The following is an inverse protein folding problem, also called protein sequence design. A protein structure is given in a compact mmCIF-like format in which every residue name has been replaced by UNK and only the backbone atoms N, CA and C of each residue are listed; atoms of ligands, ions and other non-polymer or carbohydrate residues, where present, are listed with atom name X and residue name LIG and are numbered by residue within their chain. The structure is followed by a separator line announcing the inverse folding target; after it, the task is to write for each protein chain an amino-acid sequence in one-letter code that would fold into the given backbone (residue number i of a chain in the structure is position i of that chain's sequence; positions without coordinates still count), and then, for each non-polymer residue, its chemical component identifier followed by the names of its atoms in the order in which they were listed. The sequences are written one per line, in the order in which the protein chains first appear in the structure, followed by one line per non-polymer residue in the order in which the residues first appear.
data_IF_489284413910
#
_entry.id   IF_489284413910
#
_cell.length_a   1.000
_cell.length_b   1.000
_cell.length_c   1.000
_cell.angle_alpha   90.00
_cell.angle_beta   90.00
_cell.angle_gamma   90.00
#
_symmetry.space_group_name_H-M   'P 1'
#
loop_
_entity.id
_entity.type
_entity.pdbx_description
1 polymer ?
#
# COMPACT_ATOMS: atom_id res chain seq x y z
N UNK A 1 22.92 4.65 -21.35
CA UNK A 1 22.30 3.33 -21.58
C UNK A 1 21.86 2.95 -20.36
N UNK A 2 22.51 2.60 -19.13
CA UNK A 2 21.74 1.89 -18.14
C UNK A 2 20.90 2.62 -17.11
N UNK A 3 21.05 4.16 -17.18
CA UNK A 3 20.08 4.50 -16.26
C UNK A 3 18.81 4.61 -16.96
N UNK A 4 18.97 4.57 -17.93
CA UNK A 4 17.77 4.95 -18.64
C UNK A 4 16.67 3.76 -18.49
N UNK A 5 17.69 2.51 -18.52
CA UNK A 5 16.65 0.83 -18.67
C UNK A 5 16.14 1.33 -17.32
N UNK A 6 17.10 1.76 -16.14
CA UNK A 6 17.15 1.56 -14.62
C UNK A 6 16.04 2.45 -13.90
N UNK A 7 15.42 3.45 -14.80
CA UNK A 7 14.10 4.14 -14.80
C UNK A 7 13.07 3.49 -14.96
N UNK A 8 13.04 2.65 -16.23
CA UNK A 8 12.09 2.24 -16.85
C UNK A 8 11.67 0.88 -16.17
N UNK A 9 12.52 0.17 -15.89
CA UNK A 9 12.48 -0.85 -14.59
C UNK A 9 12.18 -0.49 -13.38
N UNK A 10 12.33 0.23 -13.22
CA UNK A 10 11.45 1.06 -11.42
C UNK A 10 10.36 1.28 -11.93
N UNK A 11 9.96 2.03 -13.04
CA UNK A 11 8.49 2.22 -13.51
C UNK A 11 7.13 1.12 -13.84
N UNK A 12 8.00 0.07 -14.38
CA UNK A 12 7.13 -1.08 -14.80
C UNK A 12 7.28 -1.65 -13.01
N UNK A 13 7.87 -1.65 -12.48
CA UNK A 13 7.59 -2.50 -11.01
C UNK A 13 6.63 -1.47 -10.39
N UNK A 14 6.84 0.01 -10.05
CA UNK A 14 5.62 0.89 -9.47
C UNK A 14 4.23 0.35 -10.50
N UNK A 15 3.98 0.52 -11.60
CA UNK A 15 3.01 0.03 -11.97
C UNK A 15 2.21 -1.24 -11.60
N UNK A 16 2.85 -2.46 -11.39
CA UNK A 16 2.78 -3.67 -11.50
C UNK A 16 2.30 -3.61 -9.64
N UNK A 17 3.12 -2.89 -8.92
CA UNK A 17 2.61 -2.95 -7.36
C UNK A 17 1.51 -2.29 -7.27
N UNK A 18 0.61 -1.07 -8.01
CA UNK A 18 -0.54 -0.33 -7.45
C UNK A 18 -1.68 -1.64 -8.41
N UNK A 19 -1.17 -2.03 -9.19
CA UNK A 19 -1.83 -3.14 -9.81
C UNK A 19 -2.42 -4.05 -8.77
N UNK A 20 -1.42 -4.74 -8.66
CA UNK A 20 -1.36 -5.81 -7.25
C UNK A 20 -2.34 -5.41 -6.34
N UNK A 21 -1.51 -4.34 -5.54
CA UNK A 21 -2.28 -3.68 -4.33
C UNK A 21 -3.62 -3.55 -4.56
N UNK A 22 -4.35 -2.90 -5.53
CA UNK A 22 -5.14 -2.56 -6.24
C UNK A 22 -6.73 -3.71 -5.92
N UNK A 23 -5.98 -4.90 -6.52
CA UNK A 23 -6.19 -6.25 -6.47
C UNK A 23 -6.51 -6.76 -5.42
N UNK A 24 -5.58 -6.90 -4.47
CA UNK A 24 -5.60 -7.43 -3.04
C UNK A 24 -6.45 -6.87 -2.53
N UNK A 25 -6.74 -5.69 -2.54
CA UNK A 25 -7.81 -4.92 -2.21
C UNK A 25 -9.01 -4.55 -2.41
N UNK A 26 -9.55 -5.63 -3.77
CA UNK A 26 -10.40 -5.48 -4.05
C UNK A 26 -11.04 -3.93 -4.65
N UNK A 27 -9.83 -3.39 -4.92
CA UNK A 27 -10.25 -1.69 -5.04
C UNK A 27 -10.51 -1.62 -6.69
N UNK A 28 -11.67 -1.32 -6.98
CA UNK A 28 -12.35 -0.56 -8.52
C UNK A 28 -11.50 0.65 -8.43
N UNK A 29 -11.42 1.88 -7.80
CA UNK A 29 -10.60 3.00 -7.80
C UNK A 29 -9.88 3.40 -6.35
N UNK A 30 -8.53 3.58 -6.51
CA UNK A 30 -8.13 4.65 -5.16
C UNK A 30 -9.45 5.72 -5.00
N UNK A 31 -9.57 5.98 -3.86
CA UNK A 31 -9.94 6.54 -3.01
C UNK A 31 -9.13 8.09 -3.28
N UNK A 32 -8.31 8.41 -2.84
CA UNK A 32 -7.29 9.77 -2.92
C UNK A 32 -6.30 9.07 -3.30
N UNK A 33 -6.04 9.53 -5.03
CA UNK A 33 -4.64 9.13 -5.47
C UNK A 33 -3.86 10.50 -5.43
N UNK A 34 -2.61 10.10 -5.83
CA UNK A 34 -1.78 11.32 -5.64
C UNK A 34 -1.72 11.92 -6.90
N UNK A 35 -2.36 12.33 -7.54
CA UNK A 35 -3.02 12.56 -8.86
C UNK A 35 -2.63 14.64 -9.39
N UNK A 36 -3.05 15.11 -8.61
CA UNK A 36 -3.12 16.61 -8.36
C UNK A 36 -1.93 16.91 -7.26
N UNK A 37 -1.46 16.28 -5.80
CA UNK A 37 -0.24 16.96 -5.48
C UNK A 37 1.15 16.42 -6.18
N UNK A 38 1.94 16.89 -5.60
CA UNK A 38 3.10 17.02 -5.85
C UNK A 38 3.80 15.29 -5.98
N UNK A 39 4.08 14.96 -7.02
CA UNK A 39 4.90 13.51 -6.88
C UNK A 39 5.48 13.48 -6.12
N UNK A 40 5.11 11.87 -5.78
CA UNK A 40 6.70 11.37 -4.63
C UNK A 40 7.00 10.37 -4.56
N UNK A 41 7.94 10.27 -4.30
CA UNK A 41 9.06 9.26 -4.52
C UNK A 41 8.92 8.22 -3.23
N UNK A 42 8.00 8.87 -2.24
CA UNK A 42 7.79 7.83 -0.94
C UNK A 42 7.01 6.74 -1.10
N UNK A 43 7.22 5.34 -0.69
CA UNK A 43 6.52 4.38 -1.21
C UNK A 43 5.32 4.26 0.23
N UNK A 44 6.01 4.95 1.18
CA UNK A 44 5.58 4.41 2.59
C UNK A 44 3.91 5.53 2.50
N UNK A 45 3.79 6.50 1.49
CA UNK A 45 2.92 7.75 1.41
C UNK A 45 2.34 7.11 -0.30
N UNK A 46 2.38 6.22 -0.96
CA UNK A 46 2.08 5.92 -2.14
C UNK A 46 1.29 4.79 -2.11
N UNK A 47 0.38 4.37 -2.85
CA UNK A 47 -0.53 5.48 -3.80
C UNK A 47 -1.45 6.24 -2.85
N UNK A 48 -2.12 6.25 -1.84
CA UNK A 48 -3.18 5.80 -0.96
C UNK A 48 -2.89 5.84 0.34
N UNK A 49 -2.98 7.00 1.35
CA UNK A 49 -2.60 7.20 2.96
C UNK A 49 -3.70 7.93 3.91
N UNK A 50 -5.00 7.79 3.33
CA UNK A 50 -5.82 8.89 3.45
C UNK A 50 -7.45 7.75 4.56
N UNK A 51 -7.29 6.56 3.69
CA UNK A 51 -7.89 5.60 4.12
C UNK A 51 -8.24 5.09 5.51
N UNK A 52 -9.48 5.34 6.05
CA UNK A 52 -9.19 4.61 7.53
C UNK A 52 -9.78 3.35 7.31
N UNK A 53 -9.78 2.56 8.58
CA UNK A 53 -9.88 1.31 8.86
C UNK A 53 -11.61 1.07 8.70
N UNK A 54 -12.55 1.80 8.94
CA UNK A 54 -14.09 2.08 8.00
C UNK A 54 -14.02 1.91 7.01
N UNK A 55 -13.55 2.79 6.30
CA UNK A 55 -13.36 2.70 5.00
C UNK A 55 -12.71 1.61 4.25
N UNK A 56 -11.85 1.20 4.34
CA UNK A 56 -10.99 -0.19 4.38
C UNK A 56 -11.74 -1.39 4.59
N UNK A 57 -13.26 -0.86 5.13
CA UNK A 57 -13.89 -2.50 5.50
C UNK A 57 -13.11 -3.27 6.36
N UNK A 58 -12.09 -2.77 7.54
CA UNK A 58 -11.76 -3.83 8.31
C UNK A 58 -12.36 -3.01 9.82
N UNK A 59 -12.77 -4.39 10.37
CA UNK A 59 -13.34 -4.22 11.83
C UNK A 59 -12.24 -3.42 12.83
N UNK A 60 -12.85 -2.00 12.74
CA UNK A 60 -12.15 -0.99 13.97
C UNK A 60 -11.72 -1.27 14.84
N UNK A 61 -12.72 -2.42 15.71
CA UNK A 61 -12.52 -3.03 17.12
C UNK A 61 -11.08 -4.08 17.22
N UNK A 62 -11.34 -4.65 16.32
CA UNK A 62 -10.36 -6.09 15.78
C UNK A 62 -8.94 -5.23 15.87
N UNK A 63 -8.29 -4.66 15.13
CA UNK A 63 -7.27 -3.61 14.93
C UNK A 63 -7.09 -2.62 16.28
N UNK A 64 -7.89 -2.39 16.66
CA UNK A 64 -7.66 -1.49 17.80
C UNK A 64 -7.30 -2.63 18.63
N UNK A 65 -7.68 -3.66 19.16
CA UNK A 65 -7.09 -4.48 20.15
C UNK A 65 -6.15 -5.48 20.03
N UNK A 66 -5.88 -5.31 18.38
CA UNK A 66 -4.39 -5.84 18.17
C UNK A 66 -3.32 -4.93 18.64
N UNK A 67 -3.36 -3.99 18.93
CA UNK A 67 -2.79 -2.54 19.49
C UNK A 67 -1.46 -2.23 18.59
N UNK A 68 -1.74 -2.27 17.35
CA UNK A 68 -1.11 -1.61 16.06
C UNK A 68 -1.46 -0.55 16.10
N UNK A 69 -0.46 0.62 16.08
CA UNK A 69 -1.19 1.75 14.82
C UNK A 69 -1.87 1.73 13.55
N UNK A 70 -2.84 2.17 13.46
CA UNK A 70 -3.60 1.87 12.14
C UNK A 70 -2.70 2.88 10.87
N UNK A 71 -2.07 2.00 10.55
CA UNK A 71 -1.65 2.53 8.76
C UNK A 71 -2.87 2.49 7.69
N UNK A 72 -2.97 4.00 7.79
CA UNK A 72 -3.94 4.64 7.13
C UNK A 72 -2.89 4.23 5.28
N UNK A 73 -4.83 4.32 4.92
CA UNK A 73 -4.47 4.15 3.46
C UNK A 73 -4.07 2.35 2.77
N UNK A 74 -3.31 2.24 1.45
CA UNK A 74 -2.93 1.41 1.19
C UNK A 74 -1.51 1.50 0.25
N UNK A 75 -0.96 1.62 1.00
CA UNK A 75 0.84 2.26 0.84
C UNK A 75 1.60 0.89 0.01
N UNK A 76 2.25 1.21 -0.85
CA UNK A 76 3.24 0.00 -1.24
C UNK A 76 4.13 -0.42 -0.72
N UNK A 77 4.83 0.61 0.16
CA UNK A 77 5.72 -0.02 1.31
C UNK A 77 5.20 0.17 2.77
N UNK A 78 5.41 -1.24 3.81
CA UNK A 78 5.04 -1.16 4.69
C UNK A 78 3.71 -0.81 5.48
N UNK A 79 2.81 -1.46 4.11
CA UNK A 79 1.88 -1.81 4.54
C UNK A 79 1.21 -2.77 5.57
N UNK A 80 0.38 -2.19 6.74
CA UNK A 80 0.39 -3.23 8.20
C UNK A 80 -1.26 -4.01 7.83
N UNK A 81 -1.14 -5.38 7.88
CA UNK A 81 -2.50 -5.85 7.17
C UNK A 81 -2.59 -6.98 8.92
N UNK A 82 -3.44 -6.53 9.72
CA UNK A 82 -4.03 -7.18 10.68
C UNK A 82 -5.04 -8.97 10.15
N UNK A 83 -4.58 -9.91 10.36
CA UNK A 83 -5.38 -10.92 9.57
C UNK A 83 -5.93 -11.94 10.78
N UNK A 84 -7.26 -12.03 11.07
CA UNK A 84 -8.26 -12.65 11.55
C UNK A 84 -8.58 -14.05 11.22
N UNK A 85 -7.74 -14.92 11.72
CA UNK A 85 -7.25 -16.46 11.22
C UNK A 85 -8.41 -17.30 12.03
N UNK A 86 -8.90 -16.79 13.47
CA UNK A 86 -9.53 -17.88 14.04
C UNK A 86 -11.21 -17.98 13.64
N UNK A 87 -11.54 -16.26 13.26
CA UNK A 87 -12.90 -15.75 12.46
C UNK A 87 -13.81 -15.12 13.36
N UNK A 88 -13.13 -15.09 14.50
CA UNK A 88 -14.17 -14.59 15.76
C UNK A 88 -14.29 -13.26 15.72
N UNK A 89 -13.76 -12.90 14.83
CA UNK A 89 -13.72 -11.06 14.69
C UNK A 89 -12.82 -9.83 16.15
N UNK A 90 -12.15 -10.35 17.05
CA UNK A 90 -11.38 -10.55 18.24
C UNK A 90 -9.96 -10.95 18.02
N UNK A 91 -9.03 -9.64 18.14
CA UNK A 91 -7.74 -10.21 18.22
C UNK A 91 -7.22 -11.10 19.12
N UNK A 92 -6.40 -11.88 18.98
CA UNK A 92 -6.02 -12.81 19.91
C UNK A 92 -4.30 -13.41 19.24
N UNK A 93 -3.20 -13.03 20.09
CA UNK A 93 -2.17 -13.03 19.28
C UNK A 93 -1.61 -14.66 19.43
N UNK A 94 -2.56 -15.28 20.59
CA UNK A 94 -2.45 -17.21 21.06
C UNK A 94 -3.80 -17.35 21.35
N UNK A 95 -4.25 -18.26 20.70
CA UNK A 95 -5.18 -18.83 21.09
C UNK A 95 -4.88 -20.43 21.74
N UNK A 96 -4.55 -20.90 22.71
CA UNK A 96 -4.36 -22.17 23.09
C UNK A 96 -5.28 -22.75 23.85
N UNK A 97 -5.95 -23.58 22.74
CA UNK A 97 -6.71 -24.33 22.97
C UNK A 97 -7.01 -25.30 21.77
N UNK A 98 -8.15 -26.55 22.66
CA UNK A 98 -8.34 -27.34 21.65
C UNK A 98 -9.63 -27.01 21.25
N UNK A 99 -9.88 -27.23 19.65
CA UNK A 99 -8.99 -27.59 18.58
C UNK A 99 -8.22 -26.78 18.49
N UNK A 100 -6.64 -26.76 18.24
CA UNK A 100 -5.62 -25.53 17.82
C UNK A 100 -6.55 -25.08 16.72
N UNK A 101 -6.48 -23.47 17.33
CA UNK A 101 -6.56 -22.29 16.27
C UNK A 101 -4.97 -21.35 16.26
N UNK A 102 -4.68 -21.22 15.38
CA UNK A 102 -3.30 -20.66 15.51
C UNK A 102 -4.25 -19.24 15.61
N UNK A 103 -3.33 -18.25 16.93
CA UNK A 103 -3.69 -16.97 17.03
C UNK A 103 -3.34 -16.04 15.55
N UNK A 104 -4.61 -14.98 15.52
CA UNK A 104 -4.32 -13.87 14.55
C UNK A 104 -2.97 -13.59 14.67
N UNK A 105 -3.03 -12.89 13.57
CA UNK A 105 -1.32 -12.06 12.31
C UNK A 105 -1.63 -10.83 12.50
N UNK A 106 -0.27 -10.24 12.75
CA UNK A 106 -0.05 -8.85 12.26
C UNK A 106 1.16 -9.40 11.29
N UNK A 107 0.96 -8.39 9.52
CA UNK A 107 2.08 -8.89 8.67
C UNK A 107 2.41 -7.00 8.18
N UNK A 108 3.45 -7.00 7.73
CA UNK A 108 3.94 -5.96 6.73
C UNK A 108 4.21 -6.78 5.54
N UNK A 109 2.89 -5.82 4.06
CA UNK A 109 3.20 -6.14 3.09
C UNK A 109 4.03 -4.98 2.62
N UNK A 110 4.81 -5.50 1.67
CA UNK A 110 6.00 -4.89 0.75
C UNK A 110 5.09 -5.32 -0.73
N UNK A 111 4.60 -4.23 -1.60
CA UNK A 111 4.34 -4.50 -3.16
C UNK A 111 5.76 -3.80 -3.87
N UNK A 112 6.59 -3.46 -2.93
CA UNK A 112 7.74 -2.67 -3.65
C UNK A 112 8.63 -3.19 -2.45
N UNK A 113 10.23 -3.50 -3.32
CA UNK A 113 11.34 -3.60 -2.51
C UNK A 113 12.17 -2.60 -1.25
N UNK A 114 12.02 -1.51 -2.03
CA UNK A 114 12.45 -0.26 -1.58
C UNK A 114 11.24 1.07 -1.13
N UNK A 115 11.25 1.25 0.27
CA UNK A 115 10.78 2.53 0.75
C UNK A 115 11.03 3.58 -0.16
N UNK A 116 12.29 4.48 -0.96
CA UNK A 116 12.08 5.22 -1.88
C UNK A 116 12.36 4.82 -2.78
N UNK A 117 12.20 5.75 -3.84
CA UNK A 117 12.36 5.19 -5.26
C UNK A 117 13.50 6.78 -5.83
N UNK A 118 14.31 6.45 -7.05
CA UNK A 118 14.78 7.59 -7.36
C UNK A 118 13.76 8.59 -8.22
N UNK A 119 12.80 8.04 -8.63
CA UNK A 119 12.02 8.95 -9.77
C UNK A 119 10.94 9.16 -8.62
N UNK A 120 10.33 10.46 -9.20
CA UNK A 120 8.82 10.76 -8.47
C UNK A 120 7.29 10.13 -9.23
N UNK A 121 6.49 9.92 -8.54
CA UNK A 121 5.49 9.19 -9.39
C UNK A 121 4.04 9.93 -8.45
N UNK A 122 3.28 9.94 -9.75
CA UNK A 122 1.84 10.07 -9.70
C UNK A 122 1.15 9.56 -10.03
N UNK A 123 -0.26 8.53 -9.28
CA UNK A 123 -1.10 7.96 -10.31
C UNK A 123 -2.64 8.49 -9.83
N UNK A 124 -3.60 8.66 -10.84
CA UNK A 124 -5.41 8.44 -10.71
C UNK A 124 -5.80 7.69 -10.61
N UNK A 125 -6.77 7.97 -10.07
CA UNK A 125 -8.15 7.10 -9.29
C UNK A 125 -8.03 5.75 -10.20
N UNK A 126 -7.61 5.40 -11.27
CA UNK A 126 -7.26 3.96 -11.41
C UNK A 126 -6.46 3.28 -11.45
N UNK A 127 -5.69 3.48 -11.00
CA UNK A 127 -3.81 3.52 -11.11
C UNK A 127 -3.49 3.55 -12.17
N UNK A 128 -3.41 4.46 -12.79
CA UNK A 128 -2.30 4.90 -13.93
C UNK A 128 -1.28 5.81 -13.24
N UNK A 129 -0.46 5.00 -13.68
CA UNK A 129 0.93 5.78 -13.16
C UNK A 129 1.71 6.58 -14.42
N UNK A 130 2.01 7.81 -13.48
CA UNK A 130 3.05 8.66 -14.47
C UNK A 130 4.45 9.37 -13.60
N UNK A 131 5.27 8.60 -14.35
CA UNK A 131 6.54 9.26 -13.75
C UNK A 131 7.11 10.34 -13.95
N UNK A 132 7.95 10.92 -13.12
CA UNK A 132 8.45 12.23 -13.37
C UNK A 132 9.69 12.31 -12.56
N UNK A 133 11.06 13.66 -12.88
CA UNK A 133 11.99 13.54 -12.39
C UNK A 133 12.23 14.06 -11.17
N UNK A 134 11.19 15.16 -10.82
CA UNK A 134 11.48 15.90 -9.55
C UNK A 134 9.69 15.82 -9.05
N UNK A 135 9.34 15.93 -7.91
CA UNK A 135 8.36 16.29 -7.16
C UNK A 135 7.70 17.17 -7.57
N UNK A 136 8.13 18.47 -8.12
CA UNK A 136 7.45 19.85 -8.61
C UNK A 136 6.99 19.23 -10.07
N UNK A 137 6.79 17.83 -11.18
CA UNK A 137 6.73 17.39 -12.35
C UNK A 137 6.72 18.18 -13.40
N UNK A 138 8.24 18.76 -12.95
CA UNK A 138 8.85 19.56 -14.62
C UNK A 138 9.99 19.30 -15.75
N UNK A 139 9.74 17.82 -15.25
CA UNK A 139 9.92 16.47 -16.40
C UNK A 139 9.52 15.23 -16.16
N UNK A 140 8.44 15.21 -17.48
CA UNK A 140 7.75 13.85 -17.76
C UNK A 140 8.69 12.59 -17.98
N UNK A 141 8.72 11.35 -17.68
CA UNK A 141 10.05 10.39 -17.97
C UNK A 141 8.94 9.56 -18.58
N UNK A 142 8.11 8.99 -18.03
CA UNK A 142 7.02 8.20 -18.64
C UNK A 142 6.33 8.54 -18.24
N UNK A 143 4.27 8.28 -19.05
CA UNK A 143 3.43 8.76 -18.79
C UNK A 143 2.32 7.56 -18.17
#
# INVERSE_FOLDING_TARGET
AGESEAIDTEFANIQLAVSQMMVDNELSQLPVPVGDAPAINDMSQFPEVTETLETKGANAAFVTTAGVSEVLGYPLYGCQIVIDRNGDGVFDAEEAGPPIVLGDEIRVVNYVATQTTDSYYTVDKFGTITQWDDAAKTNQLNP
#
